data_IF_763471820102
#
_entry.id   IF_763471820102
#
_cell.length_a   1.000
_cell.length_b   1.000
_cell.length_c   1.000
_cell.angle_alpha   90.00
_cell.angle_beta   90.00
_cell.angle_gamma   90.00
#
_symmetry.space_group_name_H-M   'P 1'
#
loop_
_entity.id
_entity.type
_entity.pdbx_description
1 polymer ?
#
# COMPACT_ATOMS: atom_id res chain seq x y z
N UNK A 1 13.48 -27.31 25.80
CA UNK A 1 13.37 -25.94 25.79
C UNK A 1 14.55 -24.97 24.73
N UNK A 2 15.15 -25.17 24.28
CA UNK A 2 16.37 -24.27 23.39
C UNK A 2 15.80 -24.91 22.11
N UNK A 3 15.22 -26.05 21.53
CA UNK A 3 14.46 -26.43 20.23
C UNK A 3 13.19 -25.49 20.07
N UNK A 4 12.04 -25.53 21.44
CA UNK A 4 11.24 -24.50 21.14
C UNK A 4 11.24 -23.23 20.61
N UNK A 5 12.06 -22.82 21.73
CA UNK A 5 12.54 -20.91 20.79
C UNK A 5 13.09 -20.90 19.77
N UNK A 6 13.93 -21.77 19.07
CA UNK A 6 14.30 -22.06 17.37
C UNK A 6 13.33 -21.82 17.18
N UNK A 7 12.42 -23.13 17.08
CA UNK A 7 10.86 -23.03 16.61
C UNK A 7 9.95 -21.67 16.16
N UNK A 8 9.99 -21.13 17.73
CA UNK A 8 9.07 -20.20 17.67
C UNK A 8 9.69 -19.08 16.89
N UNK A 9 10.55 -18.71 17.00
CA UNK A 9 11.88 -17.48 16.11
C UNK A 9 11.63 -17.88 14.56
N UNK A 10 11.96 -19.15 13.78
CA UNK A 10 11.80 -19.66 12.85
C UNK A 10 10.05 -19.07 12.10
N UNK A 11 9.37 -19.38 13.33
CA UNK A 11 7.79 -19.22 12.78
C UNK A 11 7.90 -17.65 12.92
N UNK A 12 7.74 -17.18 13.54
CA UNK A 12 7.58 -15.55 13.52
C UNK A 12 8.71 -14.35 12.18
N UNK A 13 9.58 -15.01 11.81
CA UNK A 13 10.56 -15.16 11.04
C UNK A 13 9.74 -15.44 9.55
N UNK A 14 9.26 -16.54 9.02
CA UNK A 14 8.57 -16.67 8.03
C UNK A 14 7.37 -16.09 7.86
N UNK A 15 6.58 -15.56 9.22
CA UNK A 15 5.49 -14.73 9.27
C UNK A 15 5.48 -13.44 8.64
N UNK A 16 6.96 -12.74 8.96
CA UNK A 16 7.39 -11.38 8.86
C UNK A 16 7.80 -11.38 7.37
N UNK A 17 8.35 -12.28 6.66
CA UNK A 17 8.63 -12.89 4.96
C UNK A 17 7.74 -13.08 4.40
N UNK A 18 6.45 -12.98 4.74
CA UNK A 18 4.84 -13.32 4.09
C UNK A 18 4.14 -11.93 3.61
N UNK A 19 4.45 -11.02 4.99
CA UNK A 19 3.64 -9.58 4.64
C UNK A 19 4.49 -8.88 3.76
N UNK A 20 5.78 -9.27 3.39
CA UNK A 20 6.38 -8.41 2.21
C UNK A 20 5.74 -9.14 0.81
N UNK A 21 5.50 -9.83 1.10
CA UNK A 21 4.77 -10.50 -0.66
C UNK A 21 3.62 -9.62 -0.99
N UNK A 22 3.60 -8.28 -1.53
CA UNK A 22 2.65 -7.56 -2.21
C UNK A 22 1.83 -6.51 -1.55
N UNK A 23 2.15 -5.28 -1.00
CA UNK A 23 1.34 -4.63 0.08
C UNK A 23 -0.05 -4.30 -0.57
N UNK A 24 -0.85 -4.93 0.50
CA UNK A 24 -2.46 -4.96 0.50
C UNK A 24 -2.99 -3.92 -0.60
N UNK A 25 -2.53 -2.16 -0.43
CA UNK A 25 -2.94 -1.53 -1.45
C UNK A 25 -2.84 -1.71 -2.86
N UNK A 26 -2.12 -2.87 -3.40
CA UNK A 26 -1.35 -2.82 -4.34
C UNK A 26 -2.25 -3.74 -4.94
N UNK A 27 -2.43 -4.86 -4.10
CA UNK A 27 -3.23 -6.38 -4.35
C UNK A 27 -4.65 -6.17 -4.58
N UNK A 28 -5.08 -5.26 -3.69
CA UNK A 28 -6.42 -4.52 -4.25
C UNK A 28 -6.74 -3.57 -4.90
N UNK A 29 -5.66 -2.91 -5.11
CA UNK A 29 -5.79 -1.76 -6.58
C UNK A 29 -7.00 -2.16 -7.79
N UNK A 30 -7.89 -2.08 -8.12
CA UNK A 30 -8.51 -2.14 -9.09
C UNK A 30 -9.05 -0.81 -9.69
N UNK A 31 -9.05 -0.46 -10.73
CA UNK A 31 -9.04 0.78 -11.53
C UNK A 31 -9.96 0.26 -13.12
N UNK A 32 -10.42 1.07 -13.14
CA UNK A 32 -11.77 1.37 -14.80
C UNK A 32 -11.79 2.72 -15.11
N UNK A 33 -12.32 2.88 -16.15
CA UNK A 33 -12.68 4.17 -16.94
C UNK A 33 -13.45 4.16 -17.72
N UNK A 34 -13.89 5.00 -18.32
CA UNK A 34 -14.85 5.74 -19.02
C UNK A 34 -14.85 5.74 -20.15
N UNK A 35 -13.35 5.78 -20.34
CA UNK A 35 -12.80 6.05 -21.48
C UNK A 35 -13.39 7.30 -22.49
N UNK A 36 -13.79 8.48 -21.77
CA UNK A 36 -14.16 9.90 -21.78
C UNK A 36 -13.50 10.64 -21.21
N UNK A 37 -13.28 10.51 -19.52
CA UNK A 37 -13.04 11.67 -18.93
C UNK A 37 -12.49 11.10 -17.12
N UNK A 38 -13.13 10.24 -17.22
CA UNK A 38 -13.10 10.03 -15.72
C UNK A 38 -12.58 8.51 -15.52
N UNK A 39 -11.68 8.70 -14.43
CA UNK A 39 -10.60 7.36 -13.55
C UNK A 39 -11.37 7.02 -12.55
N UNK A 40 -11.58 5.39 -12.28
CA UNK A 40 -12.06 5.40 -10.75
C UNK A 40 -11.54 4.33 -10.37
N UNK A 41 -10.68 4.45 -8.99
CA UNK A 41 -9.42 3.25 -8.80
C UNK A 41 -10.48 2.92 -7.23
N UNK A 42 -10.56 1.73 -7.03
CA UNK A 42 -10.36 1.59 -5.59
C UNK A 42 -9.23 0.39 -5.17
N UNK A 43 -9.40 0.92 -3.99
CA UNK A 43 -8.56 -0.31 -2.82
C UNK A 43 -8.44 -0.33 -1.62
N UNK A 44 -7.85 -1.13 -0.78
CA UNK A 44 -7.68 -1.11 0.26
C UNK A 44 -6.99 -1.52 1.01
N UNK A 45 -6.75 -0.92 3.09
CA UNK A 45 -5.88 -0.92 3.39
C UNK A 45 -5.94 -1.77 4.70
N UNK A 46 -4.90 -2.10 5.93
CA UNK A 46 -5.62 -2.26 7.04
C UNK A 46 -5.30 -0.45 7.67
N UNK A 47 -6.74 -0.77 8.85
CA UNK A 47 -7.04 0.07 9.96
C UNK A 47 -5.34 0.50 10.22
N UNK A 48 -4.77 -0.21 11.46
CA UNK A 48 -3.46 -0.40 11.90
C UNK A 48 -2.52 0.36 10.92
N UNK A 49 -2.29 -0.18 9.54
CA UNK A 49 -1.33 0.37 8.89
C UNK A 49 -1.58 2.00 8.31
N UNK A 50 -3.15 2.10 7.89
CA UNK A 50 -3.27 3.75 7.60
C UNK A 50 -3.07 4.51 9.32
N UNK A 51 -3.07 3.98 10.58
CA UNK A 51 -2.61 5.00 11.44
C UNK A 51 -1.36 5.30 11.64
N UNK A 52 -0.76 4.45 11.61
CA UNK A 52 0.71 4.42 11.66
C UNK A 52 1.24 5.33 10.52
N UNK A 53 1.04 5.39 9.09
CA UNK A 53 1.29 5.78 7.89
C UNK A 53 0.26 5.70 7.01
N UNK A 54 -0.24 6.86 6.53
CA UNK A 54 -0.96 6.98 5.00
C UNK A 54 -0.67 7.07 4.06
N UNK A 55 -1.19 6.27 3.18
CA UNK A 55 -0.60 5.90 1.71
C UNK A 55 -1.78 6.59 1.06
N UNK A 56 -1.14 7.20 -0.14
CA UNK A 56 -1.37 8.52 -1.47
C UNK A 56 -1.60 7.58 -2.44
N UNK A 57 -2.77 7.76 -3.05
CA UNK A 57 -1.84 6.94 -4.71
C UNK A 57 -1.99 7.62 -5.68
N UNK A 58 -1.30 7.37 -6.57
CA UNK A 58 -1.25 8.36 -7.82
C UNK A 58 -1.09 7.35 -8.53
N UNK A 59 -1.28 8.56 -9.91
CA UNK A 59 -1.70 7.92 -11.36
C UNK A 59 -0.27 8.52 -12.26
N UNK A 60 -0.09 8.13 -13.12
CA UNK A 60 1.08 8.41 -14.37
C UNK A 60 0.88 7.64 -15.62
N UNK A 61 0.54 8.72 -16.55
CA UNK A 61 0.30 8.21 -18.26
C UNK A 61 1.82 8.47 -18.60
N UNK A 62 1.50 7.49 -19.77
CA UNK A 62 2.72 7.54 -20.88
C UNK A 62 2.74 8.58 -21.58
N UNK A 63 1.74 10.01 -21.69
CA UNK A 63 1.77 10.89 -22.43
C UNK A 63 2.32 12.61 -21.70
N UNK A 64 1.70 12.45 -20.51
CA UNK A 64 2.36 13.63 -19.34
C UNK A 64 3.38 13.34 -18.72
N UNK A 65 3.69 11.83 -18.61
CA UNK A 65 4.24 11.61 -17.65
C UNK A 65 4.28 12.25 -16.43
N UNK A 66 3.39 12.90 -15.68
CA UNK A 66 3.63 13.66 -14.34
C UNK A 66 2.34 12.31 -13.48
N UNK A 67 2.97 12.94 -12.47
CA UNK A 67 2.73 11.50 -11.20
C UNK A 67 1.15 12.61 -10.91
N UNK A 68 -0.02 12.08 -10.82
CA UNK A 68 -1.45 12.66 -10.61
C UNK A 68 -1.86 12.36 -9.11
N UNK A 69 -1.79 12.82 -8.17
CA UNK A 69 -2.40 12.77 -7.27
C UNK A 69 -3.99 11.98 -7.34
N UNK A 70 -4.87 11.31 -7.60
CA UNK A 70 -6.15 10.62 -7.28
C UNK A 70 -6.38 10.84 -5.67
N UNK A 71 -7.85 11.26 -5.91
CA UNK A 71 -8.73 12.19 -5.11
C UNK A 71 -9.53 10.83 -4.53
N UNK A 72 -8.60 10.79 -3.20
CA UNK A 72 -9.71 9.31 -2.91
C UNK A 72 -10.43 9.47 -1.02
N UNK A 73 -11.40 8.88 -1.37
CA UNK A 73 -12.52 8.83 -0.29
C UNK A 73 -12.61 7.56 0.57
N UNK A 74 -12.58 7.79 1.97
CA UNK A 74 -13.36 6.30 2.42
C UNK A 74 -14.59 6.03 1.84
N UNK A 75 -14.71 5.00 1.67
CA UNK A 75 -16.23 3.97 1.01
C UNK A 75 -16.90 4.09 2.92
N UNK A 76 -18.30 4.47 2.72
CA UNK A 76 -19.00 4.52 3.75
C UNK A 76 -19.29 2.90 3.79
N UNK A 77 -19.48 2.43 5.78
CA UNK A 77 -19.73 1.29 5.96
C UNK A 77 -20.82 1.01 5.48
N UNK A 78 -21.98 1.36 5.32
CA UNK A 78 -23.37 0.97 5.09
C UNK A 78 -23.24 0.66 3.69
N UNK A 79 -22.28 0.45 2.27
CA UNK A 79 -22.56 -0.34 1.30
C UNK A 79 -21.44 -1.39 0.85
N UNK A 80 -20.94 -1.80 1.99
CA UNK A 80 -20.28 -3.21 2.04
C UNK A 80 -20.37 -4.21 3.38
N UNK A 81 -21.54 -5.00 3.17
CA UNK A 81 -21.49 -6.15 3.94
C UNK A 81 -20.43 -7.17 4.20
N UNK A 82 -19.42 -7.02 3.78
CA UNK A 82 -18.46 -8.31 3.82
C UNK A 82 -16.84 -8.10 4.51
N UNK A 83 -16.39 -6.44 4.77
CA UNK A 83 -15.25 -6.03 4.98
C UNK A 83 -15.17 -6.51 6.47
N UNK A 84 -14.24 -7.32 6.88
CA UNK A 84 -13.97 -7.77 8.58
C UNK A 84 -13.26 -5.61 8.64
N UNK A 85 -14.00 -5.37 9.84
CA UNK A 85 -13.56 -4.15 10.62
C UNK A 85 -12.25 -3.87 10.45
N UNK A 86 -11.29 -4.78 10.35
CA UNK A 86 -10.00 -4.61 9.99
C UNK A 86 -9.04 -3.55 8.82
N UNK A 87 -10.18 -3.75 7.65
CA UNK A 87 -9.92 -2.97 6.63
C UNK A 87 -10.56 -1.97 6.03
N UNK A 88 -9.71 -1.04 5.68
CA UNK A 88 -10.57 0.52 5.00
C UNK A 88 -10.40 0.65 3.70
N UNK A 89 -12.03 1.34 3.10
CA UNK A 89 -12.03 0.51 1.46
C UNK A 89 -12.14 2.05 1.27
N UNK A 90 -11.31 1.91 0.51
CA UNK A 90 -10.94 3.09 -0.62
C UNK A 90 -11.88 3.87 -1.76
N UNK A 91 -12.05 4.61 -2.32
CA UNK A 91 -12.96 4.88 -3.75
C UNK A 91 -12.14 6.63 -4.39
N UNK A 92 -11.17 6.25 -5.45
CA UNK A 92 -10.53 7.29 -5.96
C UNK A 92 -11.33 7.82 -7.23
N UNK A 93 -10.89 8.72 -7.58
CA UNK A 93 -11.19 9.37 -8.68
C UNK A 93 -10.07 10.36 -9.09
N UNK A 94 -9.94 10.65 -10.51
CA UNK A 94 -9.49 11.26 -11.19
C UNK A 94 -10.16 11.85 -12.64
N UNK A 95 -9.75 13.00 -13.24
CA UNK A 95 -10.10 13.28 -14.65
C UNK A 95 -8.94 13.85 -15.35
N UNK A 96 -9.25 12.93 -16.86
CA UNK A 96 -8.56 13.21 -17.80
C UNK A 96 -8.50 12.99 -18.77
N UNK A 97 -8.37 13.06 -20.26
CA UNK A 97 -8.66 13.61 -21.24
C UNK A 97 -7.80 12.25 -22.14
N UNK A 98 -6.71 12.02 -21.75
CA UNK A 98 -5.47 11.01 -22.28
C UNK A 98 -6.40 9.37 -22.20
N UNK A 99 -7.05 9.44 -23.20
CA UNK A 99 -7.51 8.27 -23.66
C UNK A 99 -7.44 7.67 -24.93
N UNK A 100 -7.21 6.44 -24.77
CA UNK A 100 -6.22 5.92 -26.02
C UNK A 100 -5.36 4.10 -26.17
N UNK A 101 -5.59 3.65 -27.41
CA UNK A 101 -5.29 2.06 -27.27
C UNK A 101 -3.71 2.28 -26.99
N UNK A 102 -3.58 1.70 -26.13
CA UNK A 102 -1.51 2.06 -26.21
C UNK A 102 -0.94 3.50 -24.98
N UNK A 103 -2.33 3.81 -24.45
CA UNK A 103 -2.41 4.24 -23.19
C UNK A 103 -1.92 3.65 -22.08
N UNK A 104 -0.94 3.84 -21.13
CA UNK A 104 -0.55 3.21 -20.35
C UNK A 104 -0.29 4.01 -19.07
N UNK A 105 -1.32 3.17 -18.06
CA UNK A 105 -1.40 4.31 -16.64
C UNK A 105 -0.46 3.54 -16.04
N UNK A 106 0.37 4.22 -15.11
CA UNK A 106 1.26 3.18 -14.15
C UNK A 106 0.59 3.81 -12.92
N UNK A 107 0.55 3.11 -11.24
CA UNK A 107 -0.34 3.51 -10.20
C UNK A 107 0.71 3.07 -9.41
N UNK A 108 0.88 4.10 -8.33
CA UNK A 108 2.06 4.15 -7.00
C UNK A 108 0.99 4.30 -5.74
N UNK A 109 1.58 3.91 -5.06
CA UNK A 109 0.98 4.16 -3.62
C UNK A 109 2.75 5.22 -2.92
N UNK A 110 2.55 6.08 -2.22
CA UNK A 110 3.38 6.78 -1.41
C UNK A 110 2.78 7.14 -0.24
N UNK A 111 4.26 7.31 0.97
CA UNK A 111 3.14 7.41 2.13
C UNK A 111 3.27 8.98 2.56
N UNK A 112 2.43 9.90 3.06
CA UNK A 112 2.08 11.12 2.97
C UNK A 112 3.65 12.02 3.91
N UNK A 113 4.54 10.95 4.68
CA UNK A 113 5.89 11.38 5.04
C UNK A 113 6.75 10.62 4.81
N UNK A 114 8.11 11.19 5.13
CA UNK A 114 9.54 10.56 5.31
C UNK A 114 9.41 9.21 6.15
N UNK A 115 9.53 8.25 5.54
CA UNK A 115 10.09 7.22 7.05
C UNK A 115 11.38 6.79 6.96
N UNK A 116 12.08 7.34 8.46
CA UNK A 116 13.29 6.96 8.51
C UNK A 116 12.85 6.16 9.90
N UNK A 117 13.97 5.25 9.73
CA UNK A 117 14.43 3.94 10.45
C UNK A 117 15.79 4.54 11.04
N UNK A 118 16.19 4.49 12.06
CA UNK A 118 17.17 4.34 12.29
C UNK A 118 18.14 3.17 13.32
N UNK A 119 19.44 2.53 12.99
CA UNK A 119 19.71 1.19 13.67
C UNK A 119 20.63 1.67 14.58
N UNK A 120 20.58 1.46 16.01
CA UNK A 120 22.11 1.87 16.62
C UNK A 120 22.27 0.32 16.74
N UNK A 121 23.75 0.51 16.54
CA UNK A 121 24.52 -0.50 16.54
C UNK A 121 25.49 -0.54 17.74
N UNK A 122 25.57 -1.15 18.80
CA UNK A 122 26.93 -1.00 19.67
C UNK A 122 27.84 -1.70 19.05
N UNK A 123 28.93 -1.43 19.35
CA UNK A 123 30.25 -1.50 17.80
C UNK A 123 31.46 -2.11 19.22
N UNK A 124 31.26 -2.07 20.38
CA UNK A 124 31.80 -2.73 21.57
C UNK A 124 31.53 -3.98 22.00
N UNK A 125 31.39 -4.98 21.41
CA UNK A 125 30.98 -6.20 22.06
C UNK A 125 31.88 -7.75 21.95
N UNK A 126 33.31 -6.84 21.04
CA UNK A 126 34.02 -7.88 20.76
C UNK A 126 35.33 -7.75 21.46
N UNK A 127 35.66 -7.60 22.56
CA UNK A 127 36.84 -7.01 23.52
C UNK A 127 36.84 -7.94 24.76
N UNK A 128 36.50 -9.05 25.51
CA UNK A 128 36.92 -9.93 26.78
C UNK A 128 37.09 -11.10 26.27
N UNK A 129 38.81 -11.57 26.18
CA UNK A 129 39.31 -12.18 25.62
C UNK A 129 40.62 -12.16 26.82
#
# INVERSE_FOLDING_TARGET
>A
MKEIFILLLNLDLVFSVQAIRGDIPMKSLNCYNDYNSQVTCTWMEHSEAHALVRMTLYQRDNIMMENKEMFCKRQADNDLHEAPDSYVHWVCHNTTDNFGIGVDDIYTFKPNKILQAELNVDLFQNGKD
#
